data_IF_667793352740
#
_entry.id   IF_667793352740
#
_cell.length_a   1.000
_cell.length_b   1.000
_cell.length_c   1.000
_cell.angle_alpha   90.00
_cell.angle_beta   90.00
_cell.angle_gamma   90.00
#
_symmetry.space_group_name_H-M   'P 1'
#
loop_
_entity.id
_entity.type
_entity.pdbx_description
1 polymer ?
#
# COMPACT_ATOMS: atom_id res chain seq x y z
N UNK A 1 60.86 -14.65 55.30
CA UNK A 1 59.85 -15.15 54.07
C UNK A 1 59.39 -14.70 53.75
N UNK A 2 59.60 -13.87 52.31
CA UNK A 2 58.88 -13.45 51.55
C UNK A 2 58.30 -14.44 50.35
N UNK A 3 56.76 -13.93 50.18
CA UNK A 3 55.79 -14.91 49.35
C UNK A 3 55.86 -14.12 48.09
N UNK A 4 56.14 -14.86 47.02
CA UNK A 4 56.01 -14.36 45.51
C UNK A 4 54.17 -14.03 44.62
N UNK A 5 54.48 -12.91 44.22
CA UNK A 5 52.80 -12.01 43.72
C UNK A 5 52.49 -13.02 42.40
N UNK A 6 51.81 -13.96 42.38
CA UNK A 6 51.16 -14.06 41.41
C UNK A 6 50.57 -13.15 40.13
N UNK A 7 50.99 -12.86 39.30
CA UNK A 7 50.17 -11.94 38.14
C UNK A 7 49.31 -12.56 37.24
N UNK A 8 48.09 -12.53 37.51
CA UNK A 8 47.05 -13.09 36.63
C UNK A 8 46.91 -11.95 35.53
N UNK A 9 47.70 -12.78 34.23
CA UNK A 9 47.35 -12.09 32.69
C UNK A 9 45.98 -12.28 32.33
N UNK A 10 45.04 -10.99 32.32
CA UNK A 10 44.10 -11.21 31.96
C UNK A 10 44.32 -11.15 30.21
N UNK A 11 44.08 -12.28 29.68
CA UNK A 11 43.48 -11.93 28.01
C UNK A 11 42.27 -11.67 27.65
N UNK A 12 42.04 -10.63 26.58
CA UNK A 12 41.07 -10.13 26.53
C UNK A 12 40.43 -11.62 25.52
N UNK A 13 39.09 -11.70 25.62
CA UNK A 13 38.56 -12.83 24.85
C UNK A 13 37.71 -12.15 23.33
N UNK A 14 38.48 -11.59 22.60
CA UNK A 14 37.92 -10.97 21.36
C UNK A 14 36.58 -12.25 21.05
N UNK A 15 35.73 -11.87 21.47
CA UNK A 15 34.31 -12.27 20.89
C UNK A 15 34.33 -11.65 19.46
N UNK A 16 34.16 -12.31 18.30
CA UNK A 16 33.93 -11.93 16.92
C UNK A 16 32.56 -11.21 16.91
N UNK A 17 32.52 -9.62 16.64
CA UNK A 17 31.29 -8.78 16.34
C UNK A 17 30.68 -9.64 15.11
N UNK A 18 29.73 -10.69 15.50
CA UNK A 18 29.13 -11.22 14.27
C UNK A 18 27.89 -9.58 14.18
N UNK A 19 28.43 -9.10 12.81
CA UNK A 19 27.41 -8.03 12.37
C UNK A 19 25.74 -9.29 12.16
N UNK A 20 25.51 -8.88 13.10
CA UNK A 20 24.01 -9.25 13.02
C UNK A 20 23.28 -7.95 12.04
N UNK A 21 23.91 -7.71 10.64
CA UNK A 21 22.76 -7.36 9.51
C UNK A 21 21.52 -7.66 9.93
N UNK A 22 20.78 -6.78 11.06
CA UNK A 22 19.29 -6.63 10.71
C UNK A 22 18.81 -6.94 9.21
N UNK A 23 18.98 -7.87 8.65
CA UNK A 23 18.24 -8.08 6.63
C UNK A 23 16.80 -7.54 7.37
N UNK A 24 16.66 -6.57 7.04
CA UNK A 24 14.70 -6.13 7.22
C UNK A 24 14.48 -6.96 6.12
N UNK A 25 13.14 -8.14 6.41
CA UNK A 25 12.94 -8.72 5.54
C UNK A 25 12.45 -8.27 4.14
N UNK A 26 12.93 -9.21 3.13
CA UNK A 26 12.87 -8.39 2.03
C UNK A 26 11.58 -8.75 1.30
N UNK A 27 10.43 -8.17 0.52
CA UNK A 27 9.60 -8.69 0.20
C UNK A 27 9.37 -8.96 -0.83
N UNK A 28 8.30 -10.43 -0.85
CA UNK A 28 8.49 -11.09 -2.29
C UNK A 28 8.45 -10.08 -3.39
N UNK A 29 7.71 -8.97 -3.59
CA UNK A 29 8.45 -8.43 -4.59
C UNK A 29 9.46 -8.00 -5.02
N UNK A 30 10.19 -7.79 -3.79
CA UNK A 30 12.04 -7.54 -4.33
C UNK A 30 12.62 -8.50 -5.12
N UNK A 31 12.09 -9.70 -4.75
CA UNK A 31 13.05 -10.94 -5.17
C UNK A 31 12.17 -10.98 -6.92
N UNK A 32 11.29 -10.20 -7.49
CA UNK A 32 10.89 -10.41 -8.58
C UNK A 32 11.94 -10.24 -10.17
N UNK A 33 13.24 -9.49 -9.58
CA UNK A 33 14.45 -9.23 -10.21
C UNK A 33 15.17 -9.69 -10.34
N UNK A 34 15.52 -11.05 -10.08
CA UNK A 34 16.37 -12.39 -9.72
C UNK A 34 16.31 -13.00 -10.78
N UNK A 35 17.00 -13.68 -11.66
CA UNK A 35 17.32 -13.89 -12.70
C UNK A 35 16.57 -15.62 -12.78
N UNK A 36 16.02 -16.11 -13.82
CA UNK A 36 15.72 -17.46 -13.88
C UNK A 36 16.02 -18.94 -12.86
N UNK A 37 17.57 -18.65 -13.21
CA UNK A 37 18.87 -19.33 -12.86
C UNK A 37 18.65 -19.36 -11.04
N UNK A 38 18.56 -18.02 -10.54
CA UNK A 38 18.06 -18.03 -8.96
C UNK A 38 16.88 -18.54 -8.78
N UNK A 39 15.79 -19.07 -9.43
CA UNK A 39 14.55 -19.33 -9.09
C UNK A 39 14.45 -20.79 -9.35
N UNK A 40 15.15 -20.78 -10.14
CA UNK A 40 15.54 -22.88 -10.16
C UNK A 40 16.57 -23.18 -9.28
N UNK A 41 16.94 -22.48 -8.47
CA UNK A 41 18.64 -22.94 -7.54
C UNK A 41 17.58 -23.05 -6.32
N UNK A 42 18.67 -23.51 -5.27
CA UNK A 42 18.04 -23.62 -3.84
C UNK A 42 17.37 -22.47 -3.41
N UNK A 43 18.05 -21.23 -3.07
CA UNK A 43 17.63 -20.15 -3.15
C UNK A 43 15.86 -19.85 -3.56
N UNK A 44 15.77 -19.91 -4.54
CA UNK A 44 14.60 -19.58 -4.98
C UNK A 44 13.05 -20.70 -5.33
N UNK A 45 13.87 -21.80 -5.02
CA UNK A 45 12.65 -23.16 -4.26
C UNK A 45 12.54 -23.15 -3.07
N UNK A 46 13.55 -22.76 -1.78
CA UNK A 46 13.46 -22.31 -0.56
C UNK A 46 12.28 -21.44 -0.16
N UNK A 47 12.47 -20.42 -0.99
CA UNK A 47 11.72 -19.09 -0.79
C UNK A 47 10.23 -19.33 -1.30
N UNK A 48 10.22 -19.98 -2.69
CA UNK A 48 8.82 -20.50 -2.71
C UNK A 48 8.14 -21.64 -2.04
N UNK A 49 8.71 -22.29 -1.15
CA UNK A 49 8.61 -23.72 -0.20
C UNK A 49 7.55 -22.11 0.99
N UNK A 50 8.76 -21.35 1.12
CA UNK A 50 8.42 -20.47 2.38
C UNK A 50 7.26 -19.80 2.17
N UNK A 51 7.17 -19.43 1.14
CA UNK A 51 6.24 -18.17 0.75
C UNK A 51 4.41 -19.39 0.57
N UNK A 52 4.79 -20.07 -0.08
CA UNK A 52 3.82 -21.42 -0.39
C UNK A 52 3.01 -21.41 1.26
N UNK A 53 3.88 -21.92 1.95
CA UNK A 53 3.40 -22.25 3.64
C UNK A 53 2.86 -21.24 4.07
N UNK A 54 2.76 -19.95 4.09
CA UNK A 54 1.92 -19.03 4.52
C UNK A 54 0.65 -18.44 4.00
N UNK A 55 0.65 -19.15 2.46
CA UNK A 55 -1.07 -19.18 1.63
C UNK A 55 -2.25 -19.66 3.21
N UNK A 56 -2.69 -18.88 2.84
CA UNK A 56 -4.21 -18.85 3.84
C UNK A 56 -4.77 -20.11 3.58
N UNK A 57 -5.96 -20.38 4.08
CA UNK A 57 -7.02 -21.56 3.42
C UNK A 57 -7.60 -20.81 2.49
N UNK A 58 -7.88 -19.38 2.39
CA UNK A 58 -8.17 -18.23 1.55
C UNK A 58 -7.47 -18.43 0.28
N UNK A 59 -6.59 -18.75 0.68
CA UNK A 59 -5.43 -18.18 -0.75
C UNK A 59 -4.78 -16.79 -0.45
N UNK A 60 -4.89 -16.05 0.45
CA UNK A 60 -4.30 -14.90 0.45
C UNK A 60 -3.54 -14.96 1.54
N UNK A 61 -2.63 -13.94 2.15
CA UNK A 61 -1.24 -13.61 2.31
C UNK A 61 -1.40 -13.02 3.98
N UNK A 62 -1.11 -12.65 4.93
CA UNK A 62 -0.67 -12.43 6.01
C UNK A 62 0.25 -10.51 5.70
N UNK A 63 -0.25 -9.27 6.63
CA UNK A 63 0.61 -8.71 6.04
C UNK A 63 1.71 -8.54 7.45
N UNK A 64 3.00 -7.52 7.55
CA UNK A 64 3.97 -8.15 8.36
C UNK A 64 4.45 -9.72 9.03
N UNK A 65 4.16 -10.02 7.99
CA UNK A 65 4.97 -11.67 7.96
C UNK A 65 6.59 -11.38 7.13
N UNK A 66 7.09 -12.88 7.94
CA UNK A 66 8.80 -12.54 6.89
C UNK A 66 7.94 -13.89 6.24
N UNK A 67 7.32 -13.96 4.83
CA UNK A 67 6.99 -15.06 4.12
C UNK A 67 7.96 -15.58 2.75
N UNK A 68 9.00 -14.71 3.35
CA UNK A 68 10.41 -14.90 2.01
C UNK A 68 11.33 -15.49 2.81
N UNK A 69 11.37 -15.58 4.05
CA UNK A 69 13.36 -15.97 5.08
C UNK A 69 12.68 -17.49 5.56
N UNK A 70 11.48 -17.12 5.46
CA UNK A 70 10.77 -18.48 7.30
C UNK A 70 10.16 -18.88 6.94
N UNK A 71 9.79 -20.40 7.07
CA UNK A 71 8.14 -21.57 6.89
C UNK A 71 6.79 -20.64 7.67
N UNK A 72 5.70 -20.51 7.39
CA UNK A 72 4.98 -20.53 8.47
C UNK A 72 4.61 -22.23 8.91
N UNK A 73 4.40 -22.24 10.43
CA UNK A 73 4.63 -24.03 11.11
C UNK A 73 3.28 -23.69 11.94
N UNK A 74 2.57 -22.80 12.06
CA UNK A 74 0.80 -22.44 12.22
C UNK A 74 -0.06 -23.33 11.71
N UNK A 75 -1.44 -23.49 12.15
CA UNK A 75 -2.58 -23.86 11.42
C UNK A 75 -2.86 -22.06 10.75
N UNK A 76 -3.03 -22.61 9.25
CA UNK A 76 -3.40 -21.53 8.43
C UNK A 76 -4.41 -21.52 8.17
N UNK A 77 -5.55 -22.58 8.77
CA UNK A 77 -7.15 -21.87 8.85
C UNK A 77 -7.00 -20.46 9.81
N UNK A 78 -5.93 -20.31 10.90
CA UNK A 78 -5.46 -19.20 11.81
C UNK A 78 -5.11 -17.79 11.28
N UNK A 79 -4.48 -18.02 9.71
CA UNK A 79 -4.30 -16.59 9.03
C UNK A 79 -4.77 -16.34 8.87
N UNK A 80 -4.58 -14.73 8.96
CA UNK A 80 -5.66 -13.45 8.38
C UNK A 80 -4.42 -12.95 7.12
N UNK A 81 -5.31 -13.49 5.81
CA UNK A 81 -4.96 -13.18 4.80
C UNK A 81 -5.32 -11.65 4.58
N UNK A 82 -4.73 -10.61 3.66
CA UNK A 82 -5.42 -9.45 3.15
C UNK A 82 -4.80 -8.66 2.67
N UNK A 83 -5.59 -7.42 1.45
CA UNK A 83 -5.19 -6.85 0.61
C UNK A 83 -3.72 -6.16 1.02
N UNK A 84 -3.70 -5.28 2.24
CA UNK A 84 -3.40 -4.05 2.88
C UNK A 84 -1.69 -4.39 2.62
N UNK A 85 -0.76 -3.07 2.64
CA UNK A 85 0.63 -2.91 2.14
C UNK A 85 1.28 -4.46 1.58
N UNK A 86 1.02 -4.56 0.10
CA UNK A 86 1.21 -5.46 -0.88
C UNK A 86 1.37 -6.56 -0.77
N UNK A 87 0.42 -7.39 1.15
CA UNK A 87 -0.06 -8.98 1.07
C UNK A 87 -0.61 -9.28 0.12
N UNK A 88 -0.56 -10.36 -0.33
CA UNK A 88 -1.04 -11.09 -1.43
C UNK A 88 -0.33 -10.87 -2.39
N UNK A 89 -0.87 -9.42 -3.02
CA UNK A 89 -0.20 -9.09 -4.98
C UNK A 89 1.19 -9.43 -4.78
N UNK A 90 2.29 -9.36 -4.15
CA UNK A 90 3.99 -9.35 -4.17
C UNK A 90 3.74 -10.77 -4.06
N UNK A 91 3.16 -11.58 -3.19
CA UNK A 91 3.66 -13.59 -3.32
C UNK A 91 2.81 -14.29 -4.36
N UNK A 92 1.78 -13.08 -4.72
CA UNK A 92 1.27 -13.94 -6.26
C UNK A 92 2.38 -13.52 -7.41
N UNK A 93 2.75 -12.58 -7.10
CA UNK A 93 3.60 -12.00 -8.50
C UNK A 93 4.76 -13.16 -8.39
N UNK A 94 5.45 -13.60 -7.30
CA UNK A 94 6.76 -13.87 -7.20
C UNK A 94 6.12 -15.89 -7.95
N UNK A 95 4.76 -16.21 -7.26
CA UNK A 95 4.68 -17.50 -7.54
C UNK A 95 4.31 -17.57 -9.16
N UNK A 96 3.58 -16.89 -9.44
CA UNK A 96 3.87 -16.47 -10.97
C UNK A 96 4.90 -16.61 -11.98
N UNK A 97 6.15 -15.64 -11.17
CA UNK A 97 7.73 -15.96 -11.62
C UNK A 97 8.25 -17.02 -11.38
N UNK A 98 7.88 -17.45 -10.12
CA UNK A 98 8.81 -18.78 -10.02
C UNK A 98 7.96 -20.00 -11.39
N UNK A 99 6.79 -19.72 -11.33
CA UNK A 99 6.19 -21.24 -12.09
C UNK A 99 7.12 -20.87 -13.52
N UNK A 100 7.01 -19.80 -14.10
CA UNK A 100 7.22 -19.37 -15.48
C UNK A 100 8.77 -19.76 -15.47
N UNK A 101 9.79 -19.94 -14.64
CA UNK A 101 11.15 -20.06 -14.36
C UNK A 101 10.96 -22.01 -14.28
N UNK A 102 10.34 -22.35 -13.48
CA UNK A 102 10.45 -23.55 -12.90
C UNK A 102 9.72 -24.40 -13.23
N UNK A 103 8.59 -24.16 -13.77
CA UNK A 103 7.34 -25.14 -14.66
C UNK A 103 6.52 -26.24 -13.04
N UNK A 104 7.08 -25.13 -11.70
CA UNK A 104 6.33 -25.99 -10.66
C UNK A 104 4.83 -25.72 -10.45
N UNK A 105 4.07 -27.12 -10.69
CA UNK A 105 2.82 -26.87 -10.68
C UNK A 105 2.17 -26.48 -8.71
N UNK A 106 2.98 -26.68 -8.18
CA UNK A 106 2.47 -26.02 -6.56
C UNK A 106 2.32 -25.05 -7.01
N UNK A 107 3.33 -24.28 -7.52
CA UNK A 107 3.74 -22.04 -7.34
C UNK A 107 2.63 -21.70 -7.87
N UNK A 108 1.87 -22.27 -9.24
CA UNK A 108 0.93 -22.35 -10.05
C UNK A 108 -0.40 -22.17 -9.06
N UNK A 109 -1.18 -23.49 -8.42
CA UNK A 109 -1.80 -23.82 -8.18
C UNK A 109 -2.49 -22.77 -7.19
N UNK A 110 -1.15 -22.51 -6.15
CA UNK A 110 -1.16 -21.72 -5.04
C UNK A 110 -1.29 -19.94 -5.75
N UNK A 111 -0.84 -19.69 -6.98
CA UNK A 111 -1.37 -18.34 -7.48
C UNK A 111 -2.86 -18.19 -8.08
N UNK A 112 -3.20 -19.29 -8.89
CA UNK A 112 -4.51 -19.59 -9.15
C UNK A 112 -5.60 -19.64 -8.31
N UNK A 113 -5.31 -20.18 -6.83
CA UNK A 113 -6.34 -19.80 -5.67
C UNK A 113 -6.21 -18.41 -5.15
N UNK A 114 -4.91 -18.03 -5.43
CA UNK A 114 -5.26 -16.96 -4.49
C UNK A 114 -5.55 -15.74 -5.87
N UNK A 115 -5.14 -15.61 -6.69
CA UNK A 115 -5.98 -14.78 -8.14
C UNK A 115 -7.44 -14.98 -8.19
N UNK A 116 -8.23 -16.04 -7.84
CA UNK A 116 -8.98 -16.48 -7.78
C UNK A 116 -9.57 -15.45 -6.76
N UNK A 117 -9.22 -15.61 -5.11
CA UNK A 117 -9.61 -15.36 -4.24
C UNK A 117 -9.75 -13.70 -4.76
N UNK A 118 -9.25 -12.84 -5.19
CA UNK A 118 -8.88 -11.37 -5.11
C UNK A 118 -10.38 -10.74 -6.54
N UNK A 119 -10.84 -11.64 -7.04
CA UNK A 119 -11.87 -11.67 -7.97
C UNK A 119 -13.27 -12.17 -6.87
N UNK A 120 -13.50 -13.23 -6.32
CA UNK A 120 -14.56 -13.26 -5.36
C UNK A 120 -14.58 -12.06 -4.53
N UNK A 121 -13.24 -11.31 -3.95
CA UNK A 121 -13.30 -10.44 -3.02
C UNK A 121 -13.90 -8.93 -3.57
N UNK A 122 -13.89 -8.54 -4.58
CA UNK A 122 -14.75 -7.83 -5.43
C UNK A 122 -15.91 -7.86 -5.43
N UNK A 123 -16.49 -6.55 -5.05
CA UNK A 123 -18.06 -6.19 -4.75
C UNK A 123 -18.90 -5.46 -5.91
N UNK A 124 -19.92 -6.34 -5.85
CA UNK A 124 -20.52 -5.67 -7.21
C UNK A 124 -20.72 -4.35 -8.07
N UNK A 125 -20.12 -3.55 -6.81
CA UNK A 125 -20.12 -2.07 -7.23
C UNK A 125 -18.28 -1.43 -7.77
N UNK A 126 -17.67 -2.86 -7.75
CA UNK A 126 -16.03 -2.75 -8.74
C UNK A 126 -15.33 -2.37 -7.27
N UNK A 127 -15.43 -2.50 -5.97
CA UNK A 127 -14.71 -1.94 -4.46
C UNK A 127 -14.00 -3.33 -4.51
N UNK A 128 -13.07 -3.22 -3.25
CA UNK A 128 -12.62 -4.46 -2.63
C UNK A 128 -11.99 -4.10 -1.05
N UNK A 129 -12.74 -4.61 -0.15
CA UNK A 129 -12.43 -4.92 0.94
C UNK A 129 -10.99 -5.02 1.38
N UNK A 130 -10.48 -4.63 2.38
CA UNK A 130 -8.83 -4.78 2.87
C UNK A 130 -8.63 -5.54 3.25
N UNK A 131 -9.50 -7.39 3.72
CA UNK A 131 -9.20 -8.68 3.49
C UNK A 131 -10.77 -8.77 2.81
N UNK A 132 -11.09 -10.48 2.85
CA UNK A 132 -11.78 -11.37 2.31
C UNK A 132 -11.59 -12.55 3.00
N UNK A 133 -12.72 -13.12 3.47
CA UNK A 133 -14.22 -12.35 3.56
C UNK A 133 -14.35 -11.66 4.55
N UNK A 134 -15.28 -9.82 4.27
CA UNK A 134 -15.18 -9.22 5.42
C UNK A 134 -15.28 -9.09 6.39
N UNK A 135 -14.75 -8.48 7.90
CA UNK A 135 -15.02 -8.36 8.97
C UNK A 135 -16.39 -7.48 9.23
N UNK A 136 -16.73 -7.24 10.19
CA UNK A 136 -18.28 -6.30 10.25
C UNK A 136 -17.45 -5.12 10.98
N UNK A 137 -16.10 -4.73 10.72
CA UNK A 137 -15.85 -3.19 11.06
C UNK A 137 -15.39 -2.77 9.98
N UNK A 138 -14.68 -1.44 10.37
CA UNK A 138 -14.18 -0.68 8.89
C UNK A 138 -13.28 -1.22 7.84
N UNK A 139 -12.79 -2.56 8.26
CA UNK A 139 -11.92 -3.28 6.99
C UNK A 139 -13.23 -3.97 6.04
N UNK A 140 -14.31 -3.72 5.99
CA UNK A 140 -15.42 -4.22 5.56
C UNK A 140 -15.37 -3.07 3.94
N UNK A 141 -14.86 -1.81 4.20
CA UNK A 141 -15.40 -0.71 3.71
C UNK A 141 -14.14 -0.99 2.33
N UNK A 142 -15.07 -0.07 1.08
CA UNK A 142 -13.89 0.13 -0.16
C UNK A 142 -12.41 0.80 0.54
N UNK A 143 -11.69 -0.15 0.54
CA UNK A 143 -10.25 0.60 1.37
C UNK A 143 -8.97 1.01 -0.12
N UNK A 144 -8.42 2.27 0.01
CA UNK A 144 -7.50 3.04 -0.91
C UNK A 144 -6.74 2.99 0.16
N UNK A 145 -7.05 2.94 1.54
CA UNK A 145 -5.96 3.29 2.89
C UNK A 145 -4.50 2.50 2.34
N UNK A 146 -3.29 3.09 2.16
CA UNK A 146 -1.85 2.25 2.58
C UNK A 146 -1.68 1.45 0.65
N UNK A 147 -2.51 2.63 -0.52
CA UNK A 147 -3.07 2.10 -1.72
C UNK A 147 -3.45 0.35 -2.17
N UNK A 148 -3.90 0.12 -0.81
CA UNK A 148 -4.55 -1.31 -1.18
C UNK A 148 -5.41 -1.37 -2.64
N UNK A 149 -6.50 -0.90 -2.62
CA UNK A 149 -7.08 -0.93 -4.13
C UNK A 149 -6.33 -0.74 -5.18
N UNK A 150 -5.43 0.03 -5.05
CA UNK A 150 -4.72 0.87 -6.33
C UNK A 150 -4.02 -0.45 -6.82
N UNK A 151 -3.14 -1.05 -5.84
CA UNK A 151 -2.15 -1.94 -6.21
C UNK A 151 -2.90 -3.45 -6.83
N UNK A 152 -4.36 -3.80 -6.04
CA UNK A 152 -5.39 -4.72 -6.58
C UNK A 152 -5.08 -4.21 -8.38
N UNK A 153 -5.93 -2.86 -8.60
CA UNK A 153 -5.91 -2.82 -10.16
C UNK A 153 -4.49 -2.88 -10.88
N UNK A 154 -3.28 -2.34 -10.48
CA UNK A 154 -2.14 -2.62 -11.18
C UNK A 154 -2.01 -3.86 -10.89
N UNK A 155 -2.21 -4.88 -10.49
CA UNK A 155 -1.82 -6.35 -10.12
C UNK A 155 -3.06 -6.63 -11.71
N UNK A 156 -4.18 -6.60 -11.45
CA UNK A 156 -5.05 -6.66 -12.07
C UNK A 156 -4.87 -6.63 -13.71
N UNK A 157 -4.65 -5.31 -13.62
CA UNK A 157 -3.74 -4.84 -15.12
C UNK A 157 -2.67 -5.28 -15.60
N UNK A 158 -1.54 -5.83 -14.64
CA UNK A 158 -0.01 -6.66 -15.16
C UNK A 158 -0.53 -8.18 -15.50
N UNK A 159 -2.21 -8.63 -15.35
CA UNK A 159 -2.55 -9.99 -15.29
C UNK A 159 -2.16 -10.43 -16.66
N UNK A 160 -2.70 -9.42 -17.77
CA UNK A 160 -2.14 -9.48 -19.09
C UNK A 160 -0.62 -10.84 -19.39
N UNK A 161 -0.06 -10.14 -18.23
CA UNK A 161 1.71 -10.91 -19.06
C UNK A 161 1.57 -12.43 -18.18
N UNK A 162 0.73 -12.39 -17.05
CA UNK A 162 0.71 -13.82 -16.06
C UNK A 162 0.62 -14.70 -17.33
N UNK A 163 1.56 -15.81 -17.82
CA UNK A 163 1.46 -17.07 -18.50
C UNK A 163 0.51 -18.33 -17.63
N UNK A 164 0.88 -18.00 -16.82
CA UNK A 164 0.00 -19.09 -15.68
C UNK A 164 -1.70 -18.58 -15.61
N UNK A 165 -2.47 -17.76 -15.78
CA UNK A 165 -3.57 -17.43 -16.20
C UNK A 165 -4.39 -18.23 -17.64
N UNK A 166 -5.20 -19.22 -17.69
CA UNK A 166 -6.09 -19.49 -18.18
C UNK A 166 -7.10 -18.07 -18.88
N UNK A 167 -7.49 -18.21 -20.23
CA UNK A 167 -8.27 -17.03 -21.55
C UNK A 167 -9.30 -16.41 -20.52
N UNK A 168 -9.93 -17.45 -19.53
CA UNK A 168 -11.00 -17.02 -18.93
C UNK A 168 -10.71 -16.28 -17.79
N UNK A 169 -9.78 -16.64 -16.79
CA UNK A 169 -9.28 -15.61 -16.27
C UNK A 169 -8.63 -14.42 -16.62
N UNK A 170 -8.36 -14.12 -17.29
CA UNK A 170 -7.64 -12.96 -18.27
C UNK A 170 -8.36 -12.26 -18.69
N UNK A 171 -9.89 -12.64 -19.01
CA UNK A 171 -11.17 -12.04 -19.17
C UNK A 171 -11.87 -11.21 -17.72
N UNK A 172 -11.75 -12.27 -16.82
CA UNK A 172 -12.45 -12.06 -15.65
C UNK A 172 -11.06 -10.60 -15.02
N UNK A 173 -10.38 -10.86 -15.10
CA UNK A 173 -9.28 -9.77 -14.59
C UNK A 173 -9.49 -8.37 -15.47
N UNK A 174 -9.75 -8.79 -16.63
CA UNK A 174 -9.90 -7.36 -17.65
C UNK A 174 -11.34 -6.57 -17.04
N UNK A 175 -12.38 -7.58 -16.67
CA UNK A 175 -13.73 -7.14 -16.45
C UNK A 175 -13.80 -6.60 -15.09
N UNK A 176 -12.98 -7.31 -14.25
CA UNK A 176 -13.07 -6.97 -12.85
C UNK A 176 -11.72 -5.02 -12.80
N UNK A 177 -10.91 -5.12 -13.44
CA UNK A 177 -9.97 -3.67 -13.63
C UNK A 177 -11.29 -2.83 -14.06
N UNK A 178 -12.01 -2.94 -15.07
CA UNK A 178 -12.98 -1.96 -15.35
C UNK A 178 -13.50 -1.58 -14.29
N UNK A 179 -14.14 -2.73 -13.77
CA UNK A 179 -15.31 -2.32 -12.26
C UNK A 179 -15.04 -1.29 -11.45
N UNK A 180 -13.61 -1.88 -10.81
CA UNK A 180 -12.59 -0.89 -10.44
C UNK A 180 -12.27 0.16 -10.47
N UNK A 181 -12.14 0.32 -11.74
CA UNK A 181 -11.92 2.07 -12.56
C UNK A 181 -13.38 2.71 -12.08
N UNK A 182 -14.32 2.44 -12.67
CA UNK A 182 -15.57 2.77 -12.39
C UNK A 182 -15.85 3.16 -11.01
N UNK A 183 -15.41 2.17 -10.22
CA UNK A 183 -15.84 2.12 -8.14
C UNK A 183 -14.81 3.56 -7.94
N UNK A 184 -13.46 4.04 -8.61
CA UNK A 184 -12.56 4.84 -7.96
C UNK A 184 -13.16 6.08 -8.27
N UNK A 185 -13.92 6.47 -9.92
CA UNK A 185 -15.01 7.63 -10.48
C UNK A 185 -15.92 7.83 -9.78
N UNK A 186 -16.57 6.98 -9.43
CA UNK A 186 -17.98 7.04 -8.18
C UNK A 186 -17.75 7.20 -6.88
N UNK A 187 -16.33 7.13 -6.12
CA UNK A 187 -16.19 7.01 -4.77
C UNK A 187 -15.08 8.82 -5.17
N UNK A 188 -15.14 9.00 -6.06
CA UNK A 188 -14.74 10.83 -5.89
C UNK A 188 -15.51 11.83 -5.24
N UNK A 189 -15.15 12.49 -4.41
CA UNK A 189 -15.56 13.19 -3.23
C UNK A 189 -16.54 14.68 -4.47
N UNK A 190 -17.49 14.90 -4.79
CA UNK A 190 -17.70 16.21 -5.12
C UNK A 190 -18.29 17.35 -4.36
N UNK A 191 -17.39 18.60 -4.69
CA UNK A 191 -17.32 19.64 -3.84
C UNK A 191 -17.97 20.75 -4.55
N UNK A 192 -19.61 21.38 -4.24
CA UNK A 192 -20.04 22.31 -5.01
C UNK A 192 -20.01 21.61 -6.13
N UNK A 193 -20.49 20.34 -6.47
CA UNK A 193 -20.18 19.35 -7.88
C UNK A 193 -19.35 19.50 -8.93
N UNK A 194 -18.31 20.11 -8.09
CA UNK A 194 -16.31 19.68 -8.91
C UNK A 194 -16.00 18.66 -8.37
N UNK A 195 -15.41 17.78 -9.38
CA UNK A 195 -14.56 16.50 -8.63
C UNK A 195 -13.65 17.05 -7.44
N UNK A 196 -13.00 16.51 -6.85
CA UNK A 196 -12.01 16.68 -5.69
C UNK A 196 -11.19 15.56 -5.72
N UNK A 197 -10.97 15.32 -4.65
CA UNK A 197 -10.28 13.69 -4.52
C UNK A 197 -11.06 12.86 -3.19
N UNK A 198 -10.43 11.53 -3.03
CA UNK A 198 -11.12 10.23 -2.78
C UNK A 198 -10.88 11.06 -0.33
N UNK A 199 -11.48 9.77 0.05
CA UNK A 199 -11.30 9.43 0.98
C UNK A 199 -10.35 8.11 1.31
N UNK A 200 -9.70 7.73 2.43
CA UNK A 200 -9.01 6.62 2.46
C UNK A 200 -9.82 5.42 2.62
N UNK A 201 -10.91 5.55 3.33
CA UNK A 201 -11.71 4.35 2.94
C UNK A 201 -13.42 4.92 2.40
N UNK A 202 -14.27 4.20 1.32
CA UNK A 202 -16.02 4.40 1.38
C UNK A 202 -16.58 3.33 1.82
N UNK A 203 -17.71 3.52 2.16
CA UNK A 203 -18.74 2.99 2.38
C UNK A 203 -18.92 1.91 1.31
N UNK A 204 -18.96 0.54 1.80
CA UNK A 204 -19.00 -0.51 0.48
C UNK A 204 -20.47 -0.51 -0.47
N UNK A 205 -21.44 -0.13 0.39
CA UNK A 205 -22.74 -0.15 -0.27
C UNK A 205 -23.15 1.53 -0.72
N UNK A 206 -23.00 2.16 -0.06
CA UNK A 206 -23.69 4.11 -0.52
C UNK A 206 -21.95 4.88 -1.19
N UNK A 207 -20.99 4.26 -1.11
CA UNK A 207 -19.53 4.78 -1.11
C UNK A 207 -19.48 5.94 -1.18
N UNK A 208 -20.04 6.17 -0.03
CA UNK A 208 -19.89 7.59 1.07
C UNK A 208 -18.65 7.47 1.38
N UNK A 209 -17.63 8.65 2.02
CA UNK A 209 -16.51 8.89 2.97
C UNK A 209 -17.05 7.98 3.98
N UNK A 210 -15.88 7.07 4.55
CA UNK A 210 -16.51 6.37 5.64
C UNK A 210 -15.38 6.67 6.91
N UNK A 211 -15.34 6.21 7.70
CA UNK A 211 -14.20 6.50 9.02
C UNK A 211 -14.16 4.73 9.45
N UNK A 212 -12.79 5.36 9.43
CA UNK A 212 -12.05 3.55 9.68
C UNK A 212 -11.56 3.78 11.27
N UNK A 213 -10.31 3.84 11.72
CA UNK A 213 -10.00 3.97 13.21
C UNK A 213 -10.12 5.24 13.67
N UNK A 214 -10.35 5.11 14.66
CA UNK A 214 -11.24 6.84 15.30
C UNK A 214 -10.36 8.14 15.12
N UNK A 215 -9.19 7.84 14.91
CA UNK A 215 -8.55 9.24 14.16
C UNK A 215 -8.53 9.23 12.94
N UNK A 216 -8.90 7.98 11.87
CA UNK A 216 -8.87 8.64 10.58
C UNK A 216 -10.92 8.78 10.40
N UNK A 217 -11.05 9.38 10.35
CA UNK A 217 -12.32 10.69 9.85
C UNK A 217 -12.46 10.25 9.01
N UNK A 218 -13.99 10.53 8.00
CA UNK A 218 -14.50 10.87 6.35
C UNK A 218 -13.50 12.50 6.43
N UNK A 219 -13.09 12.06 5.00
CA UNK A 219 -12.27 13.54 4.58
C UNK A 219 -11.85 13.04 3.25
N UNK A 220 -11.47 14.49 3.12
CA UNK A 220 -10.74 14.26 1.44
C UNK A 220 -9.27 13.94 2.56
N UNK A 221 -8.69 13.11 1.44
CA UNK A 221 -7.15 12.48 1.66
C UNK A 221 -6.13 13.07 0.72
N UNK A 222 -5.23 13.40 1.15
CA UNK A 222 -3.85 14.22 0.98
C UNK A 222 -2.74 13.19 0.52
N UNK A 223 -2.81 11.39 1.21
CA UNK A 223 -2.36 10.84 0.51
C UNK A 223 -2.47 9.33 -0.27
N UNK A 224 -3.94 8.99 0.10
CA UNK A 224 -4.21 8.03 -0.73
C UNK A 224 -5.10 8.30 -2.02
N UNK A 225 -5.32 9.76 -2.05
CA UNK A 225 -5.53 10.50 -3.62
C UNK A 225 -4.62 10.66 -3.93
N UNK A 226 -3.02 10.33 -4.05
CA UNK A 226 -1.87 10.94 -4.30
C UNK A 226 -1.62 9.66 -5.32
N UNK A 227 -1.76 8.67 -4.50
CA UNK A 227 -1.93 7.35 -5.73
C UNK A 227 -2.70 6.95 -6.46
N UNK A 228 -4.34 7.28 -6.02
CA UNK A 228 -5.44 6.78 -7.03
C UNK A 228 -4.72 7.71 -8.28
N UNK A 229 -4.66 9.07 -8.21
CA UNK A 229 -4.40 10.08 -9.25
C UNK A 229 -3.16 9.36 -10.63
N UNK A 230 -1.89 9.19 -9.77
CA UNK A 230 -0.81 8.76 -10.35
C UNK A 230 -1.58 7.52 -11.25
N UNK A 231 -2.09 6.66 -9.97
CA UNK A 231 -2.70 5.27 -11.39
C UNK A 231 -3.83 5.59 -12.29
N UNK A 232 -4.83 6.39 -12.32
CA UNK A 232 -5.38 6.85 -13.31
C UNK A 232 -4.43 7.99 -14.41
N UNK A 233 -4.09 8.44 -14.39
CA UNK A 233 -2.72 9.00 -15.32
C UNK A 233 -1.76 7.89 -16.06
N UNK A 234 -2.00 6.68 -15.57
CA UNK A 234 -1.34 5.52 -15.93
C UNK A 234 -1.76 4.85 -16.79
N UNK A 235 -3.33 4.46 -17.25
CA UNK A 235 -4.05 4.01 -17.51
C UNK A 235 -3.65 4.34 -19.00
N UNK A 236 -3.93 3.77 -20.08
CA UNK A 236 -3.64 3.82 -21.54
C UNK A 236 -5.64 4.11 -22.19
N UNK A 237 -5.02 5.11 -22.94
CA UNK A 237 -6.71 5.90 -23.85
C UNK A 237 -7.29 6.07 -22.40
N UNK A 238 -7.27 7.50 -21.45
CA UNK A 238 -8.08 7.33 -20.47
C UNK A 238 -9.50 7.30 -21.09
N UNK A 239 -10.81 7.54 -20.35
CA UNK A 239 -12.20 7.63 -20.81
C UNK A 239 -12.15 9.11 -20.66
N UNK A 240 -13.19 9.67 -20.90
CA UNK A 240 -13.54 11.03 -20.47
C UNK A 240 -13.68 11.27 -19.25
N UNK A 241 -14.29 10.59 -18.52
CA UNK A 241 -14.38 10.19 -16.96
C UNK A 241 -13.47 10.36 -16.06
N UNK A 242 -12.43 9.42 -16.71
CA UNK A 242 -10.81 9.30 -16.35
C UNK A 242 -10.58 11.09 -16.32
N UNK A 243 -10.52 11.24 -17.61
CA UNK A 243 -9.58 12.51 -17.92
C UNK A 243 -10.28 14.08 -16.87
N UNK A 244 -11.33 13.51 -16.74
CA UNK A 244 -12.22 14.83 -16.01
C UNK A 244 -11.79 14.42 -14.13
N UNK A 245 -11.52 13.15 -13.68
CA UNK A 245 -11.07 12.87 -12.15
C UNK A 245 -9.77 13.42 -12.37
N UNK A 246 -9.35 13.13 -12.87
CA UNK A 246 -7.82 13.40 -13.18
C UNK A 246 -7.33 14.99 -12.59
N UNK A 247 -8.12 15.81 -13.88
CA UNK A 247 -8.46 17.26 -13.81
C UNK A 247 -8.95 17.89 -12.39
N UNK A 248 -9.94 17.54 -12.07
CA UNK A 248 -10.91 17.95 -10.48
C UNK A 248 -9.55 17.46 -9.72
N UNK A 249 -9.10 16.57 -9.21
CA UNK A 249 -8.12 15.91 -8.23
C UNK A 249 -6.70 16.70 -8.27
N UNK A 250 -6.24 17.18 -9.53
CA UNK A 250 -4.81 17.77 -9.47
C UNK A 250 -5.51 19.23 -9.52
N UNK A 251 -6.16 19.42 -9.67
CA UNK A 251 -7.11 20.95 -9.74
C UNK A 251 -7.72 21.66 -7.54
N UNK A 252 -7.45 20.27 -6.98
CA UNK A 252 -7.85 20.06 -5.73
C UNK A 252 -6.08 20.33 -5.25
N UNK A 253 -5.34 19.41 -5.73
CA UNK A 253 -4.12 19.31 -4.58
C UNK A 253 -3.30 20.65 -5.13
N UNK A 254 -3.39 21.18 -6.14
CA UNK A 254 -2.86 22.77 -6.09
C UNK A 254 -3.20 23.81 -5.24
N UNK A 255 -4.72 23.61 -5.27
CA UNK A 255 -5.30 24.61 -3.84
C UNK A 255 -5.21 24.27 -2.94
N UNK A 256 -4.95 22.92 -2.42
CA UNK A 256 -4.41 22.57 -0.85
C UNK A 256 -3.57 22.15 -0.58
N UNK A 257 -2.55 22.79 -1.39
CA UNK A 257 -0.93 23.09 -1.26
C UNK A 257 -0.46 23.60 0.27
N UNK A 258 0.27 23.38 0.84
CA UNK A 258 0.87 23.90 2.29
C UNK A 258 2.07 24.25 1.63
N UNK A 259 2.88 25.35 1.54
CA UNK A 259 4.08 26.41 1.47
C UNK A 259 4.55 26.92 2.79
N UNK A 260 5.45 26.91 2.69
CA UNK A 260 6.51 27.44 3.47
C UNK A 260 6.89 27.19 4.68
N UNK A 261 6.21 25.54 4.75
CA UNK A 261 6.84 24.47 6.22
C UNK A 261 7.13 23.38 6.22
N UNK A 262 7.96 22.83 6.77
CA UNK A 262 8.56 21.65 6.98
C UNK A 262 8.13 20.94 7.60
N UNK A 263 7.60 19.56 8.19
CA UNK A 263 7.50 18.69 8.85
C UNK A 263 8.60 17.48 9.06
N UNK A 264 8.81 17.34 10.21
CA UNK A 264 9.97 16.77 10.28
C UNK A 264 10.25 16.40 12.10
N UNK A 265 11.13 15.68 12.21
CA UNK A 265 11.62 15.27 13.45
C UNK A 265 12.47 16.48 14.36
N UNK A 266 12.37 16.35 15.22
CA UNK A 266 13.36 17.61 16.20
C UNK A 266 12.80 17.38 17.52
N UNK A 267 14.19 16.16 18.11
CA UNK A 267 14.81 15.57 19.16
C UNK A 267 13.71 14.13 19.04
N UNK A 268 12.91 13.91 19.93
CA UNK A 268 11.98 12.39 20.21
C UNK A 268 10.57 13.38 19.51
N UNK A 269 10.02 14.25 19.01
CA UNK A 269 9.21 14.78 18.55
C UNK A 269 8.95 14.92 16.81
N UNK A 270 7.93 15.38 16.14
CA UNK A 270 7.67 15.23 14.84
C UNK A 270 6.89 16.98 15.61
N UNK A 271 7.21 18.01 14.18
CA UNK A 271 6.99 18.92 14.47
C UNK A 271 6.85 20.07 12.97
N UNK A 272 5.91 21.02 12.91
CA UNK A 272 5.88 21.61 11.89
C UNK A 272 6.57 22.89 12.11
N UNK A 273 7.20 23.35 11.54
CA UNK A 273 8.25 24.21 11.24
C UNK A 273 8.30 25.12 10.32
N UNK A 274 8.20 26.53 10.38
CA UNK A 274 8.18 27.63 9.20
C UNK A 274 9.51 27.14 8.69
N UNK A 275 9.90 26.83 7.07
CA UNK A 275 10.91 26.65 5.98
C UNK A 275 10.23 27.31 4.53
N UNK A 276 10.46 27.85 4.24
CA UNK A 276 10.95 28.86 3.44
C UNK A 276 10.85 28.43 2.10
N UNK A 277 12.34 27.61 2.36
CA UNK A 277 12.96 26.39 1.32
C UNK A 277 12.49 25.33 0.96
N UNK A 278 11.22 24.49 1.95
CA UNK A 278 11.33 23.50 2.18
C UNK A 278 9.96 23.35 0.82
N UNK A 279 10.08 22.20 0.36
CA UNK A 279 9.43 21.63 -0.74
C UNK A 279 7.95 21.64 -0.06
N UNK A 280 6.61 21.85 -1.16
CA UNK A 280 4.83 21.65 -0.59
C UNK A 280 4.63 20.90 0.15
N UNK A 281 4.15 20.78 1.20
CA UNK A 281 3.01 19.74 2.25
C UNK A 281 1.86 19.74 1.54
N UNK A 282 1.68 18.32 1.93
CA UNK A 282 -0.31 17.78 1.93
C UNK A 282 -0.60 17.77 3.52
N UNK A 283 -1.94 17.77 3.64
CA UNK A 283 -2.18 17.60 5.28
C UNK A 283 -2.71 15.89 4.88
N UNK A 284 -2.00 14.59 5.66
CA UNK A 284 -3.05 14.10 5.13
C UNK A 284 -4.66 13.76 5.32
N UNK A 285 -5.40 14.70 6.06
CA UNK A 285 -6.46 14.66 6.10
C UNK A 285 -7.17 16.11 5.95
N UNK A 286 -7.96 16.52 5.01
CA UNK A 286 -9.08 17.61 5.19
C UNK A 286 -10.19 17.27 5.25
N UNK A 287 -10.84 17.91 6.09
CA UNK A 287 -12.35 18.00 6.81
C UNK A 287 -13.33 18.34 5.35
N UNK A 288 -14.72 17.77 5.02
CA UNK A 288 -15.12 17.75 4.10
C UNK A 288 -16.47 19.16 3.57
N UNK A 289 -16.91 19.53 4.86
CA UNK A 289 -17.27 20.92 4.93
C UNK A 289 -16.42 22.42 4.59
N UNK A 290 -15.23 22.18 5.13
CA UNK A 290 -14.36 23.62 5.29
C UNK A 290 -13.56 23.24 4.19
N UNK A 291 -12.87 21.79 3.84
CA UNK A 291 -11.72 21.99 3.02
C UNK A 291 -10.49 22.11 3.88
N UNK A 292 -10.36 22.27 4.95
CA UNK A 292 -9.33 22.48 6.28
C UNK A 292 -8.45 21.60 6.38
N UNK A 293 -7.22 21.42 6.59
CA UNK A 293 -6.47 20.12 7.18
C UNK A 293 -7.02 19.96 8.68
N UNK A 294 -7.50 18.77 9.22
CA UNK A 294 -7.69 18.35 10.32
C UNK A 294 -6.82 17.00 10.83
N UNK A 295 -6.55 16.85 12.19
CA UNK A 295 -5.56 16.28 13.13
C UNK A 295 -6.67 15.68 13.85
N UNK A 296 -6.18 14.47 13.99
CA UNK A 296 -7.09 13.44 15.24
C UNK A 296 -6.27 12.61 16.41
N UNK A 297 -6.64 12.38 16.94
CA UNK A 297 -5.95 11.72 18.34
C UNK A 297 -6.96 10.31 18.07
N UNK A 298 -6.42 9.18 19.04
CA UNK A 298 -7.73 8.29 19.69
C UNK A 298 -9.14 8.72 20.43
N UNK A 299 -9.24 9.64 20.34
CA UNK A 299 -10.38 10.24 20.76
C UNK A 299 -11.52 10.90 19.61
N UNK A 300 -11.09 10.33 18.90
CA UNK A 300 -11.87 11.19 17.53
C UNK A 300 -12.26 12.49 16.89
N UNK A 301 -11.66 13.40 17.91
CA UNK A 301 -11.75 14.97 17.91
C UNK A 301 -11.18 15.42 17.20
N UNK A 302 -11.65 16.05 16.28
CA UNK A 302 -10.85 17.28 15.30
C UNK A 302 -9.78 18.02 16.25
N UNK A 303 -9.02 18.28 15.79
CA UNK A 303 -8.07 19.29 16.03
C UNK A 303 -7.29 20.38 14.80
N UNK A 304 -7.29 21.51 15.08
CA UNK A 304 -7.05 22.31 13.90
C UNK A 304 -5.30 22.33 13.82
N UNK A 305 -4.21 21.64 14.47
CA UNK A 305 -2.87 21.95 14.44
C UNK A 305 -2.29 20.04 14.52
N UNK A 306 -1.24 19.75 14.25
CA UNK A 306 -0.63 18.48 14.71
C UNK A 306 -0.12 18.40 15.81
N UNK A 307 0.12 19.77 16.75
CA UNK A 307 0.49 19.94 17.89
C UNK A 307 -0.30 19.49 19.30
N UNK A 308 -1.39 19.69 18.86
CA UNK A 308 -2.80 19.44 19.63
C UNK A 308 -3.43 18.14 19.69
N UNK A 309 -2.42 17.10 18.96
CA UNK A 309 -2.45 15.69 19.62
C UNK A 309 -0.97 14.92 20.13
N UNK A 310 -1.78 13.95 20.74
CA UNK A 310 -0.68 13.72 21.63
C UNK A 310 0.98 12.94 20.76
N UNK A 311 1.22 13.15 21.35
CA UNK A 311 3.32 12.85 20.68
C UNK A 311 3.10 11.17 20.38
N UNK A 312 2.65 10.13 20.82
CA UNK A 312 2.06 8.56 20.01
C UNK A 312 1.58 9.21 18.98
N UNK A 313 0.35 9.88 18.52
CA UNK A 313 -0.23 9.57 17.33
C UNK A 313 0.74 10.61 16.25
N UNK A 314 1.43 11.59 16.96
CA UNK A 314 1.70 12.58 16.21
C UNK A 314 3.49 11.99 15.77
N UNK A 315 3.85 11.06 16.46
CA UNK A 315 4.99 10.47 15.94
C UNK A 315 5.17 8.94 14.94
N UNK A 316 3.70 8.33 15.17
CA UNK A 316 3.26 7.38 14.69
C UNK A 316 2.42 7.27 13.65
N UNK A 317 2.09 8.50 12.77
CA UNK A 317 1.42 8.50 12.04
C UNK A 317 2.07 9.74 11.18
N UNK A 318 1.87 8.84 9.76
CA UNK A 318 2.29 10.15 8.35
C UNK A 318 1.16 11.66 8.52
N UNK A 319 1.17 12.09 9.31
CA UNK A 319 0.27 13.47 9.15
C UNK A 319 0.29 14.73 8.09
N UNK A 320 1.94 14.54 7.54
CA UNK A 320 1.99 15.78 6.41
C UNK A 320 2.89 14.81 5.43
N UNK A 321 2.80 15.35 4.47
CA UNK A 321 3.88 14.71 3.03
C UNK A 321 3.78 15.32 2.03
N UNK A 322 4.65 15.12 1.16
CA UNK A 322 4.93 15.65 -0.43
C UNK A 322 4.32 15.20 -0.99
N UNK A 323 3.06 14.30 -1.18
CA UNK A 323 2.74 13.61 -2.48
C UNK A 323 2.00 14.29 -3.48
N UNK A 324 1.73 15.54 -3.37
CA UNK A 324 1.20 16.01 -4.37
C UNK A 324 2.40 16.91 -5.47
N UNK A 325 3.81 16.45 -5.23
CA UNK A 325 4.96 16.32 -5.79
C UNK A 325 4.96 16.01 -6.64
N UNK A 326 4.64 14.50 -6.89
CA UNK A 326 4.27 13.49 -7.30
C UNK A 326 3.44 13.72 -8.26
N UNK A 327 2.72 14.65 -7.62
CA UNK A 327 1.28 14.07 -8.86
C UNK A 327 1.58 14.98 -9.99
N UNK A 328 2.06 16.38 -9.20
CA UNK A 328 2.21 17.42 -10.37
C UNK A 328 3.40 17.02 -11.39
N UNK A 329 4.05 16.28 -11.10
CA UNK A 329 5.44 15.70 -11.96
C UNK A 329 4.69 14.95 -12.71
N UNK A 330 4.02 13.57 -12.43
CA UNK A 330 3.33 12.62 -13.13
C UNK A 330 2.22 13.46 -14.00
N UNK A 331 1.66 14.74 -13.64
CA UNK A 331 0.58 15.30 -14.70
C UNK A 331 1.03 15.89 -15.40
N UNK A 332 2.60 16.44 -15.30
CA UNK A 332 3.09 17.06 -16.93
C UNK A 332 3.23 15.94 -17.86
N UNK A 333 3.72 14.96 -17.08
CA UNK A 333 3.97 13.53 -18.30
C UNK A 333 2.29 13.49 -19.20
N UNK A 334 1.65 13.59 -18.04
CA UNK A 334 0.09 12.53 -18.81
C UNK A 334 -0.08 13.78 -19.85
N UNK A 335 0.05 14.92 -19.77
CA UNK A 335 -0.64 16.16 -20.50
C UNK A 335 0.64 15.81 -22.07
N UNK A 336 1.75 15.81 -21.87
CA UNK A 336 2.48 15.83 -22.85
C UNK A 336 2.06 14.34 -23.61
N UNK A 337 1.68 13.10 -22.98
CA UNK A 337 0.84 12.18 -23.92
C UNK A 337 -0.03 12.38 -24.55
N UNK A 338 -1.32 12.91 -23.88
CA UNK A 338 -2.58 13.22 -24.31
C UNK A 338 -2.67 14.22 -25.69
N UNK A 339 -0.99 15.17 -25.62
CA UNK A 339 -1.30 16.17 -26.43
C UNK A 339 -0.66 15.63 -28.10
N UNK A 340 0.20 14.50 -28.06
CA UNK A 340 0.39 13.77 -28.71
C UNK A 340 -0.55 12.50 -29.62
N UNK A 341 -1.13 12.39 -29.21
CA UNK A 341 -2.47 11.75 -29.26
C UNK A 341 -3.69 13.00 -30.33
#
# INVERSE_FOLDING_TARGET
MIRPAVTRVLLPILLPLALIADLLAESAGKLLENSDDWFRGDDGRRTAANILSWQSSHGSWPKNGDTTRKPYRGDRAKLKGTFDNKATTDELRFLSRAFDATGDTVCRDAFLKGFDHILEAQYPNGGWPQFHPPGKQYHRHITFNDGTMVRLLEFLRDSREFKVLDPERHKKAAAAFGRGVECILKCQILIGGKPTVWCAQHDEVTLAPAKARDYELPSLSGSESAGILRFLMDIENPSPSVIRAVKGGVEWFEAAKISGYRYGKSGNDRVLKKDFSAPPLWARFYDLDTGKPFFCDRDGIKKDSVDQIGAERRNGYAWYGNWGVSVAKDHAKWLRRQAGH
#
